data_IF_935296046956
#
_entry.id   IF_935296046956
#
_cell.length_a   1.000
_cell.length_b   1.000
_cell.length_c   1.000
_cell.angle_alpha   90.00
_cell.angle_beta   90.00
_cell.angle_gamma   90.00
#
_symmetry.space_group_name_H-M   'P 1'
#
loop_
_entity.id
_entity.type
_entity.pdbx_description
1 polymer ?
#
# COMPACT_ATOMS: atom_id res chain seq x y z
N UNK A 1 -21.46 6.28 11.13
CA UNK A 1 -20.37 4.91 11.42
C UNK A 1 -19.66 6.20 10.81
N UNK A 2 -18.09 6.00 11.25
CA UNK A 2 -17.08 6.80 11.05
C UNK A 2 -16.94 5.89 9.36
N UNK A 3 -16.71 6.82 8.31
CA UNK A 3 -15.90 6.74 7.05
C UNK A 3 -14.82 5.85 7.53
N UNK A 4 -14.43 5.15 7.35
CA UNK A 4 -13.16 4.09 7.16
C UNK A 4 -12.40 4.53 5.84
N UNK A 5 -11.22 5.63 6.21
CA UNK A 5 -10.10 5.99 5.08
C UNK A 5 -9.52 5.14 4.38
N UNK A 6 -9.13 3.66 4.77
CA UNK A 6 -8.47 2.71 4.37
C UNK A 6 -9.78 1.84 3.78
N UNK A 7 -9.95 1.12 2.55
CA UNK A 7 -10.82 0.68 2.04
C UNK A 7 -9.72 -0.99 1.88
N UNK A 8 -8.88 -1.35 1.45
CA UNK A 8 -8.42 -2.31 2.19
C UNK A 8 -7.03 -2.16 1.88
N UNK A 9 -5.90 -3.32 2.18
CA UNK A 9 -4.51 -3.65 1.60
C UNK A 9 -4.19 -4.59 0.93
N UNK A 10 -3.20 -4.85 0.12
CA UNK A 10 -2.91 -5.80 -0.56
C UNK A 10 -1.40 -6.01 -0.50
N UNK A 11 -0.74 -7.07 -0.02
CA UNK A 11 0.59 -7.62 -1.17
C UNK A 11 0.03 -8.35 -2.04
N UNK A 12 0.82 -8.11 -3.11
CA UNK A 12 1.40 -8.53 -4.68
C UNK A 12 2.51 -9.04 -4.57
N UNK A 13 2.98 -10.40 -4.76
CA UNK A 13 4.00 -10.98 -5.35
C UNK A 13 3.83 -10.41 -6.86
N UNK A 14 5.02 -10.59 -7.82
CA UNK A 14 5.63 -10.98 -9.05
C UNK A 14 5.44 -12.50 -8.78
N UNK A 15 5.35 -13.27 -9.82
CA UNK A 15 5.43 -14.55 -9.93
C UNK A 15 6.26 -14.67 -11.04
N UNK A 16 7.00 -15.76 -11.60
CA UNK A 16 7.76 -16.11 -12.17
C UNK A 16 6.82 -16.58 -13.70
N UNK A 17 6.05 -17.47 -12.77
CA UNK A 17 5.04 -18.23 -13.85
C UNK A 17 3.67 -17.67 -14.00
N UNK A 18 3.36 -17.58 -13.08
CA UNK A 18 1.82 -16.71 -13.15
C UNK A 18 1.67 -15.48 -13.29
N UNK A 19 2.97 -14.68 -12.97
CA UNK A 19 2.64 -13.25 -12.87
C UNK A 19 2.03 -12.28 -11.52
N UNK A 20 1.62 -11.18 -11.64
CA UNK A 20 1.05 -10.55 -10.24
C UNK A 20 -0.03 -11.81 -9.70
N UNK A 21 0.16 -11.73 -8.67
CA UNK A 21 -0.51 -12.65 -7.79
C UNK A 21 -0.89 -12.05 -6.45
N UNK A 22 -1.97 -11.41 -6.23
CA UNK A 22 -2.29 -10.99 -4.79
C UNK A 22 -2.19 -11.98 -3.62
N UNK A 23 -0.92 -12.25 -3.05
CA UNK A 23 -0.95 -13.33 -2.14
C UNK A 23 -1.48 -13.20 -0.91
N UNK A 24 -1.63 -11.89 -0.49
CA UNK A 24 -2.81 -11.56 0.63
C UNK A 24 -3.38 -9.75 0.67
N UNK A 25 -4.61 -10.10 1.37
CA UNK A 25 -5.34 -8.95 1.37
C UNK A 25 -6.37 -8.58 2.56
N UNK A 26 -6.19 -7.68 2.72
CA UNK A 26 -7.29 -7.18 3.99
C UNK A 26 -8.49 -6.28 3.05
N UNK A 27 -9.61 -6.38 3.79
CA UNK A 27 -10.76 -5.59 3.54
C UNK A 27 -11.77 -6.36 2.64
N UNK A 28 -12.72 -5.97 2.38
CA UNK A 28 -13.89 -6.76 1.62
C UNK A 28 -14.01 -6.37 -0.30
N UNK A 29 -12.81 -6.65 -0.85
CA UNK A 29 -12.20 -6.36 -2.16
C UNK A 29 -12.27 -8.02 -3.05
N UNK A 30 -13.34 -7.69 -4.38
CA UNK A 30 -13.67 -8.64 -4.71
C UNK A 30 -12.73 -9.34 -5.48
N UNK A 31 -12.44 -10.86 -6.46
CA UNK A 31 -11.20 -11.27 -6.29
C UNK A 31 -10.84 -10.84 -7.75
N UNK A 32 -11.60 -10.15 -9.10
CA UNK A 32 -11.50 -9.59 -10.14
C UNK A 32 -11.12 -8.65 -9.91
N UNK A 33 -11.39 -7.65 -8.98
CA UNK A 33 -10.36 -6.20 -8.83
C UNK A 33 -9.01 -6.46 -7.99
N UNK A 34 -9.12 -7.27 -6.99
CA UNK A 34 -7.70 -7.47 -6.65
C UNK A 34 -6.76 -7.93 -7.83
N UNK A 35 -6.87 -8.49 -8.41
CA UNK A 35 -6.54 -8.73 -9.36
C UNK A 35 -6.00 -8.05 -10.86
N UNK A 36 -6.93 -7.27 -10.87
CA UNK A 36 -7.04 -5.74 -11.69
C UNK A 36 -5.96 -4.87 -11.11
N UNK A 37 -6.45 -4.70 -9.14
CA UNK A 37 -4.77 -4.10 -9.16
C UNK A 37 -3.56 -4.37 -8.86
N UNK A 38 -3.47 -5.96 -8.72
CA UNK A 38 -2.49 -6.47 -8.61
C UNK A 38 -1.50 -6.46 -10.21
N UNK A 39 -1.97 -6.78 -10.90
CA UNK A 39 -1.43 -6.48 -12.50
C UNK A 39 -1.05 -5.06 -12.95
N UNK A 40 -2.27 -3.99 -12.76
CA UNK A 40 -2.28 -2.41 -12.95
C UNK A 40 -0.51 -2.18 -11.93
N UNK A 41 -0.36 -2.26 -10.82
CA UNK A 41 0.31 -2.30 -10.20
C UNK A 41 1.62 -2.63 -10.11
N UNK A 42 1.91 -3.86 -11.12
CA UNK A 42 3.01 -4.45 -11.44
C UNK A 42 2.92 -3.80 -12.59
N UNK A 43 2.51 -3.81 -13.83
CA UNK A 43 2.73 -3.44 -14.82
C UNK A 43 3.67 -1.78 -14.69
N UNK A 44 3.31 -0.96 -13.85
CA UNK A 44 3.83 0.15 -13.86
C UNK A 44 5.38 0.11 -13.68
N UNK A 45 5.79 -0.92 -12.76
CA UNK A 45 7.18 -0.87 -12.44
C UNK A 45 8.09 -1.41 -13.67
N UNK A 46 7.08 -2.16 -14.75
CA UNK A 46 7.91 -2.73 -16.09
C UNK A 46 7.88 -1.45 -16.78
N UNK A 47 7.15 -0.89 -16.78
CA UNK A 47 6.77 0.44 -17.77
C UNK A 47 8.15 1.13 -17.00
N UNK A 48 8.93 1.52 -16.35
CA UNK A 48 9.81 2.15 -15.94
C UNK A 48 10.71 1.90 -15.76
N UNK A 49 10.66 0.80 -16.94
CA UNK A 49 12.05 0.17 -17.20
C UNK A 49 13.31 -0.71 -16.38
N UNK A 50 12.20 -1.12 -14.80
CA UNK A 50 12.39 -1.91 -13.92
C UNK A 50 13.11 -0.94 -13.07
N UNK A 51 13.14 0.61 -13.24
CA UNK A 51 13.33 1.66 -12.05
C UNK A 51 12.12 1.40 -11.01
N UNK A 52 12.41 0.79 -9.47
CA UNK A 52 11.71 0.77 -9.03
C UNK A 52 11.73 2.28 -7.54
N UNK A 53 10.92 2.75 -7.82
CA UNK A 53 10.70 3.77 -7.03
C UNK A 53 10.93 3.66 -5.10
N UNK A 54 11.76 4.31 -4.87
CA UNK A 54 12.38 4.35 -3.38
C UNK A 54 10.98 5.46 -2.45
N UNK A 55 10.48 5.94 -2.84
CA UNK A 55 9.19 6.41 -2.27
C UNK A 55 8.23 5.65 -2.52
N UNK A 56 6.73 6.15 -1.72
CA UNK A 56 5.62 5.55 -2.14
C UNK A 56 5.27 6.49 -3.30
N UNK A 57 4.37 6.08 -4.04
CA UNK A 57 3.55 6.36 -5.38
C UNK A 57 2.07 6.15 -5.24
N UNK A 58 1.44 6.93 -5.34
CA UNK A 58 -0.28 7.21 -5.73
C UNK A 58 -0.62 7.07 -7.18
N UNK A 59 -1.25 5.98 -7.23
CA UNK A 59 -1.75 5.21 -8.88
C UNK A 59 -3.73 5.08 -8.35
N UNK A 60 -3.95 5.75 -9.81
CA UNK A 60 -5.38 5.52 -9.65
C UNK A 60 -6.03 4.54 -10.18
N UNK A 61 -7.22 4.31 -10.02
CA UNK A 61 -7.64 2.81 -10.23
C UNK A 61 -9.28 3.42 -10.18
N UNK A 62 -9.34 3.78 -11.39
CA UNK A 62 -10.78 5.00 -12.25
C UNK A 62 -11.65 3.86 -12.14
N UNK A 63 -11.89 3.09 -12.78
CA UNK A 63 -12.77 1.62 -12.98
C UNK A 63 -13.74 1.18 -11.48
N UNK A 64 -12.45 1.57 -10.09
CA UNK A 64 -13.51 0.84 -8.69
C UNK A 64 -13.67 2.13 -8.24
N UNK A 65 -13.16 3.33 -8.45
CA UNK A 65 -13.31 5.12 -8.07
C UNK A 65 -12.62 5.27 -6.88
N UNK A 66 -10.87 4.26 -6.99
CA UNK A 66 -10.16 4.24 -5.69
C UNK A 66 -9.19 4.33 -6.13
N UNK A 67 -8.04 5.02 -5.11
CA UNK A 67 -6.20 5.49 -5.44
C UNK A 67 -5.74 4.35 -4.89
N UNK A 68 -4.46 3.71 -5.18
CA UNK A 68 -3.81 2.67 -4.16
C UNK A 68 -2.27 3.93 -3.91
N UNK A 69 -1.70 3.99 -2.49
CA UNK A 69 -0.81 3.69 -1.93
C UNK A 69 -0.02 2.85 -1.92
N UNK A 70 1.15 3.18 -3.09
CA UNK A 70 2.06 1.63 -3.10
C UNK A 70 3.46 2.33 -2.81
N UNK A 71 3.83 0.69 -2.20
CA UNK A 71 5.05 0.43 -1.37
C UNK A 71 6.18 -0.56 -2.33
N UNK A 72 6.87 -0.61 -3.23
CA UNK A 72 7.68 -1.63 -3.56
C UNK A 72 8.65 -2.00 -2.67
N UNK A 73 8.51 -3.69 -2.98
CA UNK A 73 9.22 -4.38 -2.50
C UNK A 73 10.20 -5.34 -3.27
N UNK A 74 11.46 -5.23 -2.71
CA UNK A 74 12.62 -6.28 -3.17
C UNK A 74 13.29 -7.18 -2.45
N UNK A 75 13.62 -8.23 -2.75
CA UNK A 75 14.87 -8.90 -1.81
C UNK A 75 15.27 -10.16 -3.14
N UNK A 76 16.61 -10.35 -2.27
CA UNK A 76 17.32 -11.09 -3.15
C UNK A 76 16.93 -12.76 -3.00
N UNK A 77 16.46 -13.19 -4.18
CA UNK A 77 16.33 -14.74 -4.36
C UNK A 77 16.81 -14.99 -5.50
N UNK A 78 17.72 -15.92 -5.62
CA UNK A 78 18.93 -16.87 -6.60
C UNK A 78 18.07 -17.70 -7.21
N UNK A 79 16.99 -18.00 -6.70
CA UNK A 79 15.92 -19.50 -7.64
C UNK A 79 15.35 -18.76 -8.75
N UNK A 80 15.38 -17.27 -8.44
CA UNK A 80 14.25 -16.64 -9.35
C UNK A 80 14.94 -15.81 -10.96
N UNK A 81 14.59 -15.64 -12.21
CA UNK A 81 15.18 -14.64 -12.99
C UNK A 81 15.67 -13.67 -12.67
N UNK A 82 17.27 -13.42 -12.39
CA UNK A 82 17.25 -12.32 -12.28
C UNK A 82 18.34 -12.09 -11.08
N UNK A 83 17.69 -13.57 -10.03
CA UNK A 83 18.79 -13.18 -8.87
C UNK A 83 17.46 -12.27 -7.68
N UNK A 84 16.47 -11.66 -8.18
CA UNK A 84 15.65 -11.00 -7.05
C UNK A 84 14.28 -11.47 -7.67
N UNK A 85 13.40 -11.29 -6.05
CA UNK A 85 12.15 -11.01 -6.13
C UNK A 85 11.66 -9.91 -6.20
N UNK A 86 10.32 -9.63 -6.24
CA UNK A 86 9.40 -8.17 -6.74
C UNK A 86 8.21 -8.56 -6.16
N UNK A 87 7.89 -7.41 -5.45
CA UNK A 87 6.16 -7.62 -5.15
C UNK A 87 5.79 -6.20 -4.62
N UNK A 88 4.62 -5.71 -4.31
CA UNK A 88 4.36 -4.56 -4.08
C UNK A 88 3.34 -4.40 -2.27
N UNK A 89 3.26 -3.63 -1.91
CA UNK A 89 2.19 -3.35 -1.02
C UNK A 89 0.90 -2.01 -1.46
N UNK A 90 0.24 -2.42 -1.43
CA UNK A 90 -0.96 -1.63 -2.27
C UNK A 90 -2.01 -1.04 -1.14
N UNK A 91 -2.04 0.24 -0.39
CA UNK A 91 -3.31 0.77 0.32
C UNK A 91 -4.22 1.17 -0.34
N UNK A 92 -5.27 0.75 -0.59
CA UNK A 92 -6.72 1.83 -1.42
C UNK A 92 -7.12 2.70 -0.55
N UNK A 93 -7.77 3.82 -0.93
CA UNK A 93 -8.60 4.67 -0.56
C UNK A 93 -9.82 5.49 -1.75
N UNK A 94 -10.39 5.78 -1.52
CA UNK A 94 -11.54 6.50 -1.93
C UNK A 94 -10.72 7.29 -3.11
N UNK A 95 -11.13 8.00 -3.90
CA UNK A 95 -10.48 8.92 -4.72
C UNK A 95 -11.20 10.29 -4.31
N UNK A 96 -12.17 10.23 -3.55
CA UNK A 96 -12.82 11.16 -2.55
C UNK A 96 -11.98 12.13 -1.73
N UNK A 97 -11.37 10.85 -1.28
CA UNK A 97 -10.29 11.47 -0.17
C UNK A 97 -8.62 11.56 -0.50
N UNK A 98 -8.32 11.54 -1.26
CA UNK A 98 -7.02 11.51 -2.15
C UNK A 98 -6.38 12.65 -1.44
N UNK A 99 -6.86 13.93 -1.03
CA UNK A 99 -6.06 15.22 -0.40
C UNK A 99 -5.39 15.18 0.39
N UNK A 100 -5.86 14.52 1.85
CA UNK A 100 -5.38 13.73 2.57
C UNK A 100 -3.97 12.62 2.75
N UNK A 101 -3.97 11.67 1.78
CA UNK A 101 -2.94 11.15 1.48
C UNK A 101 -1.75 11.43 0.62
N UNK A 102 -2.18 12.85 -0.17
CA UNK A 102 -1.31 13.42 -1.05
C UNK A 102 -0.38 14.46 0.17
N UNK A 103 -1.34 14.91 0.88
CA UNK A 103 -1.19 16.03 1.99
C UNK A 103 0.49 15.61 2.85
N UNK A 104 -0.16 14.10 3.34
CA UNK A 104 0.54 13.81 4.60
C UNK A 104 1.50 12.26 3.75
N UNK A 105 1.58 12.11 2.89
CA UNK A 105 2.58 11.13 1.78
C UNK A 105 3.67 10.63 2.75
N UNK A 106 4.81 11.89 3.32
CA UNK A 106 6.03 11.73 3.74
C UNK A 106 5.73 11.17 4.86
N UNK A 107 4.66 10.93 5.68
CA UNK A 107 4.40 10.67 7.33
C UNK A 107 4.23 8.80 7.04
N UNK A 108 3.67 8.51 5.97
CA UNK A 108 3.78 7.18 5.27
C UNK A 108 4.49 6.41 5.00
N UNK A 109 5.43 7.13 4.20
CA UNK A 109 7.04 6.53 3.37
C UNK A 109 7.64 5.49 4.88
N UNK A 110 7.57 6.11 6.13
CA UNK A 110 8.53 5.15 7.12
C UNK A 110 7.64 4.30 7.15
N UNK A 111 6.37 3.81 7.72
CA UNK A 111 5.38 2.67 8.29
C UNK A 111 5.82 1.54 7.25
N UNK A 112 5.36 2.06 6.06
CA UNK A 112 5.28 1.42 4.58
C UNK A 112 6.84 0.74 4.32
N UNK A 113 7.96 1.63 4.80
CA UNK A 113 9.11 0.56 4.69
C UNK A 113 9.39 0.02 5.41
N UNK A 114 8.98 -0.13 6.68
CA UNK A 114 9.28 -0.78 7.43
C UNK A 114 8.14 -1.58 7.67
N UNK A 115 7.55 -2.78 6.76
CA UNK A 115 6.63 -3.09 6.41
C UNK A 115 7.02 -3.90 5.26
N UNK A 116 7.99 -3.29 4.43
CA UNK A 116 8.27 -3.69 2.95
C UNK A 116 9.95 -4.63 3.20
N UNK A 117 10.34 -4.03 4.61
CA UNK A 117 11.60 -4.75 4.71
C UNK A 117 11.20 -5.92 5.36
N UNK A 118 10.60 -6.13 6.41
CA UNK A 118 9.70 -7.04 6.93
C UNK A 118 9.25 -8.02 5.86
N UNK A 119 8.18 -7.65 5.02
CA UNK A 119 7.84 -8.63 3.79
C UNK A 119 9.39 -9.14 3.16
N UNK A 120 10.32 -8.24 2.51
CA UNK A 120 11.32 -9.21 2.28
C UNK A 120 12.25 -10.07 3.13
N UNK A 121 12.05 -9.92 4.15
CA UNK A 121 12.80 -11.15 5.22
C UNK A 121 11.60 -12.04 5.34
N UNK A 122 10.23 -12.45 5.37
CA UNK A 122 9.63 -13.21 5.36
C UNK A 122 9.41 -14.16 3.73
N UNK A 123 9.47 -13.16 2.56
CA UNK A 123 9.91 -13.82 1.30
C UNK A 123 11.38 -14.46 1.62
N UNK A 124 11.77 -14.20 2.07
CA UNK A 124 13.38 -15.04 1.88
C UNK A 124 13.49 -16.31 2.85
N UNK A 125 12.51 -15.81 4.07
CA UNK A 125 12.44 -16.99 4.82
C UNK A 125 11.30 -17.84 4.84
N UNK A 126 10.64 -17.95 3.69
CA UNK A 126 9.32 -18.77 3.02
C UNK A 126 8.09 -18.65 4.14
N UNK A 127 7.73 -17.44 4.81
CA UNK A 127 7.65 -18.03 5.94
C UNK A 127 5.79 -18.26 5.52
N UNK A 128 4.96 -18.12 6.74
CA UNK A 128 3.29 -18.72 6.61
C UNK A 128 2.65 -17.34 6.29
N UNK A 129 1.80 -17.61 5.15
CA UNK A 129 0.88 -16.31 4.90
C UNK A 129 0.13 -15.57 5.94
N UNK A 130 -0.04 -15.91 6.86
CA UNK A 130 -0.44 -15.52 8.49
C UNK A 130 0.46 -14.57 8.77
N UNK A 131 1.86 -14.74 8.68
CA UNK A 131 2.81 -12.92 9.25
C UNK A 131 2.52 -12.36 8.22
N UNK A 132 2.62 -12.32 6.76
CA UNK A 132 2.11 -11.31 5.87
C UNK A 132 0.41 -10.70 6.66
N UNK A 133 -0.28 -11.49 7.16
CA UNK A 133 -1.97 -10.93 7.59
C UNK A 133 -1.48 -9.82 8.71
N UNK A 134 -0.43 -10.20 9.18
CA UNK A 134 -0.52 -10.02 10.51
C UNK A 134 0.29 -8.08 10.61
N UNK A 135 1.26 -8.37 9.66
CA UNK A 135 2.28 -7.20 9.50
C UNK A 135 1.42 -6.00 8.41
N UNK A 136 0.15 -6.31 7.71
CA UNK A 136 -0.44 -5.69 6.90
C UNK A 136 -1.75 -5.05 7.77
N UNK A 137 -2.10 -5.71 8.83
CA UNK A 137 -2.85 -5.20 9.90
C UNK A 137 -2.16 -4.57 10.81
N UNK A 138 -0.94 -4.59 11.17
CA UNK A 138 -0.12 -3.33 12.17
C UNK A 138 -0.28 -2.15 11.30
N UNK A 139 -0.03 -2.14 9.89
CA UNK A 139 0.22 -1.03 8.85
C UNK A 139 -1.34 -0.52 8.45
N UNK A 140 -2.56 -0.98 8.67
CA UNK A 140 -3.51 -0.52 8.37
C UNK A 140 -4.04 0.21 9.62
N UNK A 141 -3.88 -0.58 11.05
CA UNK A 141 -3.43 0.40 12.03
C UNK A 141 -2.64 1.76 12.43
N UNK A 142 -1.72 1.51 12.38
CA UNK A 142 -0.85 2.57 11.77
C UNK A 142 -1.02 3.98 11.15
N UNK A 143 -1.82 3.65 9.83
CA UNK A 143 -1.89 4.47 9.15
C UNK A 143 -3.46 5.06 9.34
N UNK A 144 -3.93 4.17 9.97
CA UNK A 144 -5.52 4.46 10.35
C UNK A 144 -5.17 5.69 11.76
N UNK A 145 -4.30 5.44 12.31
CA UNK A 145 -4.21 6.43 13.92
C UNK A 145 -3.46 7.54 12.85
N UNK A 146 -2.53 7.61 11.94
CA UNK A 146 -1.90 9.14 11.93
C UNK A 146 -2.93 10.02 11.02
N UNK A 147 -3.91 8.94 9.85
CA UNK A 147 -5.03 9.59 9.24
C UNK A 147 -6.28 10.12 9.96
N UNK A 148 -6.16 9.53 11.45
CA UNK A 148 -7.49 10.49 12.57
C UNK A 148 -6.49 11.32 13.34
N UNK A 149 -5.27 11.24 13.76
CA UNK A 149 -4.40 12.38 13.95
C UNK A 149 -4.22 13.47 13.55
N UNK A 150 -4.14 13.81 12.00
CA UNK A 150 -4.31 14.46 11.17
C UNK A 150 -5.58 15.08 10.82
N UNK A 151 -6.60 14.84 10.67
CA UNK A 151 -8.08 14.95 10.54
C UNK A 151 -8.25 15.47 12.23
N UNK A 152 -8.02 15.37 12.55
CA UNK A 152 -8.37 16.04 14.08
C UNK A 152 -6.93 17.34 14.39
N UNK A 153 -6.00 17.34 13.88
CA UNK A 153 -5.26 18.45 14.19
C UNK A 153 -5.90 19.64 12.94
N UNK A 154 -6.28 19.28 12.12
CA UNK A 154 -7.10 20.04 10.88
C UNK A 154 -8.29 20.89 11.24
N UNK A 155 -8.95 20.36 11.49
CA UNK A 155 -10.42 20.38 12.35
C UNK A 155 -10.00 21.61 13.31
N UNK A 156 -8.99 20.95 14.49
CA UNK A 156 -8.64 22.38 15.71
C UNK A 156 -8.01 23.46 15.06
N UNK A 157 -7.03 23.24 14.20
CA UNK A 157 -6.63 24.43 13.20
C UNK A 157 -7.98 25.02 12.65
N UNK A 158 -8.49 24.79 12.17
CA UNK A 158 -9.46 25.67 11.47
C UNK A 158 -10.34 26.24 12.12
N UNK A 159 -10.66 26.06 12.98
CA UNK A 159 -11.51 26.09 14.71
C UNK A 159 -10.70 26.85 15.10
N UNK A 160 -9.58 27.36 15.20
CA UNK A 160 -8.90 28.22 16.08
C UNK A 160 -8.69 29.51 14.85
N UNK A 161 -8.71 29.19 13.33
CA UNK A 161 -8.67 30.74 12.72
C UNK A 161 -10.18 31.25 12.32
N UNK A 162 -11.31 30.49 12.53
CA UNK A 162 -12.55 30.86 12.37
C UNK A 162 -12.86 31.79 13.83
N UNK A 163 -12.05 31.68 15.13
CA UNK A 163 -12.26 32.25 16.09
C UNK A 163 -10.65 32.80 16.47
N UNK A 164 -10.56 33.59 15.77
CA UNK A 164 -9.50 33.95 16.62
C UNK A 164 -9.56 35.56 17.90
N UNK A 165 -8.57 34.66 19.17
CA UNK A 165 -9.02 35.88 20.22
C UNK A 165 -8.68 37.58 19.87
#
# INVERSE_FOLDING_TARGET
MEAKLIKGILYTELDDEVGPNPFVWLGDIPLSNRLHISVKTITVLSGESGLIPESLVILPFPSLNLKGLIKYVLWNDEARRGGIGQGAITLLFKESDDVIYYKYLNYFNAPFEKVAEEIAHLEKSKAPRENYIDLLNELSLTIDQFLNEFKNNEISEENAKAFPD
#
